data_IF_477433545936
#
_entry.id   IF_477433545936
#
_cell.length_a   1.000
_cell.length_b   1.000
_cell.length_c   1.000
_cell.angle_alpha   90.00
_cell.angle_beta   90.00
_cell.angle_gamma   90.00
#
_symmetry.space_group_name_H-M   'P 1'
#
loop_
_entity.id
_entity.type
_entity.pdbx_description
1 polymer ?
#
# COMPACT_ATOMS: atom_id res chain seq x y z
N UNK A 1 -69.31 -48.97 5.69
CA UNK A 1 -70.02 -48.19 5.42
C UNK A 1 -69.83 -47.10 6.05
N UNK A 2 -69.07 -46.21 6.23
CA UNK A 2 -68.79 -45.11 5.56
C UNK A 2 -67.85 -43.85 5.59
N UNK A 3 -66.88 -43.52 4.59
CA UNK A 3 -65.85 -43.16 5.03
C UNK A 3 -66.05 -41.43 5.36
N UNK A 4 -65.42 -41.60 5.62
CA UNK A 4 -64.55 -39.49 5.77
C UNK A 4 -62.81 -39.68 6.33
N UNK A 5 -61.94 -39.76 5.36
CA UNK A 5 -61.32 -38.49 4.87
C UNK A 5 -61.66 -36.96 5.34
N UNK A 6 -60.91 -37.04 6.20
CA UNK A 6 -60.19 -35.45 6.95
C UNK A 6 -58.89 -35.55 6.36
N UNK A 7 -58.29 -35.06 5.35
CA UNK A 7 -56.78 -34.65 4.59
C UNK A 7 -56.29 -34.27 5.71
N UNK A 8 -55.45 -34.38 6.55
CA UNK A 8 -54.57 -33.33 7.64
C UNK A 8 -53.79 -32.71 6.85
N UNK A 9 -54.03 -31.75 5.93
CA UNK A 9 -53.19 -30.86 5.67
C UNK A 9 -52.25 -30.49 6.31
N UNK A 10 -50.95 -31.46 5.94
CA UNK A 10 -49.48 -30.98 7.05
C UNK A 10 -49.60 -28.89 6.16
N UNK A 11 -49.74 -28.46 6.78
CA UNK A 11 -49.44 -26.98 6.52
C UNK A 11 -48.12 -26.88 7.08
N UNK A 12 -47.18 -26.73 6.07
CA UNK A 12 -45.91 -26.60 6.10
C UNK A 12 -45.66 -25.61 7.29
N UNK A 13 -45.44 -25.28 8.54
CA UNK A 13 -45.20 -24.56 9.31
C UNK A 13 -44.10 -23.78 9.01
N UNK A 14 -44.39 -22.49 8.02
CA UNK A 14 -42.98 -21.61 7.39
C UNK A 14 -42.54 -21.18 9.16
N UNK A 15 -41.08 -22.16 9.00
CA UNK A 15 -40.77 -22.26 10.00
C UNK A 15 -39.53 -20.92 9.71
N UNK A 16 -40.31 -19.60 9.74
CA UNK A 16 -39.30 -18.14 9.64
C UNK A 16 -38.36 -19.00 10.80
N UNK A 17 -37.02 -19.43 10.69
CA UNK A 17 -35.65 -19.14 10.77
C UNK A 17 -34.67 -20.29 10.35
N UNK A 18 -34.31 -20.94 8.93
CA UNK A 18 -33.11 -21.64 9.11
C UNK A 18 -32.07 -20.63 10.27
N UNK A 19 -31.28 -20.81 10.41
CA UNK A 19 -30.05 -20.05 11.19
C UNK A 19 -29.64 -18.91 10.87
N UNK A 20 -29.44 -17.54 11.07
CA UNK A 20 -28.66 -17.15 10.34
C UNK A 20 -27.12 -17.18 9.30
N UNK A 21 -26.94 -17.12 8.04
CA UNK A 21 -26.04 -17.58 7.11
C UNK A 21 -25.50 -16.20 6.26
N UNK A 22 -24.12 -16.21 6.35
CA UNK A 22 -23.92 -15.42 5.56
C UNK A 22 -23.94 -15.76 3.68
N UNK A 23 -25.20 -15.46 3.17
CA UNK A 23 -25.62 -15.85 1.99
C UNK A 23 -26.89 -15.85 1.98
N UNK A 24 -27.73 -15.64 2.96
CA UNK A 24 -29.02 -15.87 2.44
C UNK A 24 -29.79 -14.75 2.56
N UNK A 25 -28.72 -13.74 1.89
CA UNK A 25 -29.27 -12.43 1.53
C UNK A 25 -30.71 -11.48 2.11
N UNK A 26 -30.26 -11.60 3.84
CA UNK A 26 -30.95 -10.84 4.64
C UNK A 26 -29.64 -10.23 5.31
N UNK A 27 -29.65 -8.80 5.83
CA UNK A 27 -28.81 -8.67 7.12
C UNK A 27 -29.83 -8.89 8.15
N UNK A 28 -29.02 -10.34 8.75
CA UNK A 28 -29.03 -11.12 10.42
C UNK A 28 -28.02 -11.19 11.31
N UNK A 29 -28.44 -12.18 12.53
CA UNK A 29 -27.18 -12.80 13.27
C UNK A 29 -26.72 -11.34 13.65
N UNK A 30 -25.11 -11.63 13.32
CA UNK A 30 -23.88 -10.90 13.36
C UNK A 30 -23.69 -10.18 12.65
N UNK A 31 -24.15 -9.81 11.32
CA UNK A 31 -23.61 -9.32 10.40
C UNK A 31 -23.49 -7.89 10.68
N UNK A 32 -23.01 -7.00 10.01
CA UNK A 32 -22.63 -5.62 9.70
C UNK A 32 -23.07 -4.86 8.57
N UNK A 33 -22.83 -5.67 7.48
CA UNK A 33 -23.70 -5.64 6.01
C UNK A 33 -24.54 -6.80 6.08
N UNK A 34 -24.99 -6.12 4.56
CA UNK A 34 -25.57 -7.53 4.20
C UNK A 34 -25.45 -8.65 3.70
N UNK A 35 -25.01 -10.34 4.39
CA UNK A 35 -24.45 -11.41 4.52
C UNK A 35 -23.06 -11.39 4.41
N UNK A 36 -22.52 -10.37 4.88
CA UNK A 36 -20.99 -10.06 5.73
C UNK A 36 -20.58 -9.27 6.90
N UNK A 37 -19.34 -9.36 6.82
CA UNK A 37 -19.04 -8.33 8.37
C UNK A 37 -19.36 -9.37 9.79
N UNK A 38 -18.79 -8.88 11.05
CA UNK A 38 -19.18 -9.44 11.63
C UNK A 38 -18.30 -10.51 12.30
N UNK A 39 -18.04 -11.40 13.13
CA UNK A 39 -17.02 -12.19 13.12
C UNK A 39 -16.86 -13.99 12.35
N UNK A 40 -18.40 -14.19 12.14
CA UNK A 40 -18.16 -15.63 11.64
C UNK A 40 -18.89 -15.17 10.50
N UNK A 41 -19.11 -13.81 9.29
CA UNK A 41 -19.29 -13.82 7.92
C UNK A 41 -17.81 -13.04 7.47
N UNK A 42 -17.70 -13.37 6.30
CA UNK A 42 -16.76 -12.71 5.14
C UNK A 42 -16.53 -10.98 5.02
N UNK A 43 -15.59 -10.74 5.39
CA UNK A 43 -15.10 -9.02 4.96
C UNK A 43 -16.19 -8.62 3.94
N UNK A 44 -17.07 -7.17 4.53
CA UNK A 44 -17.57 -6.61 3.37
C UNK A 44 -16.74 -5.86 2.62
N UNK A 45 -17.28 -5.49 1.53
CA UNK A 45 -16.92 -4.92 -0.08
C UNK A 45 -17.71 -2.70 0.65
N UNK A 46 -16.40 -2.54 -0.22
CA UNK A 46 -16.40 -1.01 0.02
C UNK A 46 -18.16 -0.18 -0.06
N UNK A 47 -18.88 0.07 0.69
CA UNK A 47 -19.96 0.72 0.76
C UNK A 47 -21.12 0.01 1.29
N UNK A 48 -20.62 -1.39 2.64
CA UNK A 48 -21.48 -2.12 3.08
C UNK A 48 -21.16 -1.67 4.63
N UNK A 49 -22.11 -2.02 5.32
CA UNK A 49 -22.00 -1.65 6.53
C UNK A 49 -21.11 -2.11 7.76
N UNK A 50 -20.73 -1.53 8.55
CA UNK A 50 -19.73 -1.66 9.54
C UNK A 50 -19.53 -1.06 10.75
N UNK A 51 -18.89 -1.95 11.99
CA UNK A 51 -18.71 -1.45 12.87
C UNK A 51 -17.36 -1.29 13.10
N UNK A 52 -16.54 -2.00 12.83
CA UNK A 52 -14.43 -1.78 12.92
C UNK A 52 -14.39 -1.74 11.52
N UNK A 53 -13.05 -1.68 11.60
CA UNK A 53 -11.91 -2.05 10.30
C UNK A 53 -12.30 -3.80 10.09
N UNK A 54 -12.09 -4.16 10.87
CA UNK A 54 -12.39 -5.99 10.70
C UNK A 54 -13.38 -6.58 9.51
N UNK A 55 -14.67 -5.76 9.97
CA UNK A 55 -15.69 -5.46 8.99
C UNK A 55 -15.23 -5.66 7.99
N UNK A 56 -14.22 -4.50 6.94
CA UNK A 56 -14.24 -4.52 5.64
C UNK A 56 -13.22 -4.60 5.14
N UNK A 57 -13.30 -5.30 3.69
CA UNK A 57 -11.64 -5.46 3.06
C UNK A 57 -10.69 -4.63 2.98
N UNK A 58 -11.41 -3.31 3.24
CA UNK A 58 -10.42 -2.64 3.24
C UNK A 58 -9.64 -2.28 4.42
N UNK A 59 -10.18 -2.90 5.78
CA UNK A 59 -9.68 -2.26 6.95
C UNK A 59 -10.53 -0.97 7.49
N UNK A 60 -10.71 -0.52 6.62
CA UNK A 60 -11.18 1.11 6.62
C UNK A 60 -12.96 0.55 7.09
N UNK A 61 -13.64 0.77 8.02
CA UNK A 61 -14.52 1.58 8.47
C UNK A 61 -15.13 2.76 8.97
N UNK A 62 -15.73 3.47 8.01
CA UNK A 62 -15.73 5.40 8.37
C UNK A 62 -16.82 5.54 9.23
N UNK A 63 -16.70 6.69 9.37
CA UNK A 63 -17.09 7.48 10.65
C UNK A 63 -18.76 7.19 10.56
N UNK A 64 -19.26 7.09 9.33
CA UNK A 64 -20.66 6.92 8.82
C UNK A 64 -21.20 4.67 8.63
N UNK A 65 -20.32 4.55 9.68
CA UNK A 65 -20.62 2.60 9.65
C UNK A 65 -20.57 2.20 7.94
N UNK A 66 -20.19 2.79 6.91
CA UNK A 66 -19.90 2.37 6.54
C UNK A 66 -18.16 2.19 5.71
N UNK A 67 -17.82 0.55 5.00
CA UNK A 67 -16.88 -0.01 4.67
C UNK A 67 -16.14 1.04 3.72
N UNK A 68 -15.10 2.24 3.84
CA UNK A 68 -14.54 2.99 3.11
C UNK A 68 -13.90 2.11 1.07
N UNK A 69 -13.21 2.98 0.21
CA UNK A 69 -12.12 2.59 -0.28
C UNK A 69 -11.08 2.42 0.34
N UNK A 70 -9.88 1.54 -0.03
CA UNK A 70 -8.73 1.85 -0.01
C UNK A 70 -8.17 3.35 -0.31
N UNK A 71 -7.23 3.92 0.57
CA UNK A 71 -7.01 5.40 0.29
C UNK A 71 -5.39 5.56 1.22
N UNK A 72 -3.98 5.94 0.37
CA UNK A 72 -2.91 6.15 0.83
C UNK A 72 -2.49 6.86 2.20
N UNK A 73 -3.68 7.26 3.04
CA UNK A 73 -3.88 7.83 3.37
C UNK A 73 -4.92 7.84 4.72
N UNK A 74 -5.23 6.55 5.24
CA UNK A 74 -6.38 5.57 5.97
C UNK A 74 -5.66 5.28 7.46
N UNK A 75 -4.38 4.71 7.70
CA UNK A 75 -3.46 4.44 8.29
C UNK A 75 -4.03 2.94 8.27
N UNK A 76 -4.06 2.59 7.24
CA UNK A 76 -4.37 0.53 7.03
C UNK A 76 -3.32 0.31 5.93
N UNK A 77 -2.38 -0.60 6.00
CA UNK A 77 -1.54 -1.10 4.64
C UNK A 77 -2.99 -1.83 3.84
N UNK A 78 -3.33 -1.24 3.00
CA UNK A 78 -4.47 -1.93 2.02
C UNK A 78 -3.94 -1.63 0.67
N UNK A 79 -4.97 -2.07 -0.26
CA UNK A 79 -5.27 -1.81 -1.82
C UNK A 79 -3.89 -2.88 -2.36
N UNK A 80 -3.28 -1.42 -3.48
CA UNK A 80 -1.87 -1.89 -4.12
C UNK A 80 -0.41 -1.65 -2.99
N UNK A 81 -0.39 -0.76 -1.80
CA UNK A 81 0.21 -0.35 -0.87
C UNK A 81 1.68 -1.13 -0.37
N UNK A 82 2.34 -0.98 -0.90
CA UNK A 82 3.99 -2.02 -0.42
C UNK A 82 4.17 -1.42 0.74
N UNK A 83 3.93 -0.15 1.40
CA UNK A 83 4.37 -0.27 3.25
C UNK A 83 3.30 0.79 3.57
N UNK A 84 3.09 1.47 4.63
CA UNK A 84 1.54 1.66 4.69
C UNK A 84 1.48 2.99 4.48
N UNK A 85 0.12 3.07 3.71
CA UNK A 85 0.03 4.28 3.23
C UNK A 85 1.12 5.12 2.14
N UNK A 86 1.88 3.96 1.52
CA UNK A 86 2.73 4.50 0.90
C UNK A 86 2.91 3.68 0.29
N UNK A 87 3.65 3.33 -1.27
CA UNK A 87 3.96 2.44 -2.56
C UNK A 87 3.13 2.24 -3.13
N UNK A 88 3.25 1.18 -3.97
CA UNK A 88 2.57 0.59 -5.19
C UNK A 88 2.39 1.97 -6.48
N UNK A 89 1.55 1.53 -7.19
CA UNK A 89 1.40 2.57 -8.55
C UNK A 89 0.19 3.93 -8.09
N UNK A 90 -0.46 3.93 -7.02
CA UNK A 90 -1.36 5.06 -7.00
C UNK A 90 -0.89 5.72 -5.57
N UNK A 91 0.06 5.04 -4.48
CA UNK A 91 0.70 6.28 -3.31
C UNK A 91 1.69 6.77 -3.82
N UNK A 92 1.89 7.87 -2.65
CA UNK A 92 3.49 8.22 -2.74
C UNK A 92 4.50 7.36 -2.35
N UNK A 93 5.95 7.51 -2.84
CA UNK A 93 6.89 6.62 -2.34
C UNK A 93 6.88 6.90 -1.17
N UNK A 94 7.30 5.22 -0.73
CA UNK A 94 7.92 4.92 1.22
C UNK A 94 9.30 5.52 1.57
N UNK A 95 8.92 6.15 2.25
CA UNK A 95 10.22 6.27 3.56
C UNK A 95 10.96 5.13 3.56
N UNK A 96 12.75 5.65 4.06
CA UNK A 96 13.41 4.55 4.60
C UNK A 96 12.79 3.55 5.61
N UNK A 97 12.80 2.40 5.92
CA UNK A 97 12.39 1.31 6.57
C UNK A 97 10.91 0.60 6.49
N UNK A 98 10.00 1.87 5.15
CA UNK A 98 8.62 1.16 5.21
C UNK A 98 8.71 0.08 3.84
N UNK A 99 7.73 -0.91 3.51
CA UNK A 99 7.54 -1.64 2.52
C UNK A 99 7.89 -1.45 1.26
N UNK A 100 8.45 -1.81 0.61
CA UNK A 100 8.11 -2.20 -0.51
C UNK A 100 8.73 -3.60 -1.80
N UNK A 101 8.04 -2.87 -3.11
CA UNK A 101 8.37 -4.62 -3.83
C UNK A 101 9.33 -4.05 -4.91
N UNK A 102 9.74 -2.82 -5.36
CA UNK A 102 10.44 -2.34 -6.07
C UNK A 102 11.26 -0.75 -5.89
N UNK A 103 12.45 -0.21 -6.19
CA UNK A 103 12.75 0.19 -6.32
C UNK A 103 12.36 2.17 -6.82
N UNK A 104 11.08 2.11 -7.41
CA UNK A 104 9.99 2.86 -7.63
C UNK A 104 9.27 3.01 -6.53
N UNK A 105 8.70 1.67 -5.54
CA UNK A 105 8.13 2.45 -3.77
C UNK A 105 8.56 3.29 -3.44
N UNK A 106 9.77 3.34 -3.37
CA UNK A 106 10.82 3.93 -2.38
C UNK A 106 11.25 5.78 -2.52
N UNK A 107 11.86 6.50 -1.64
CA UNK A 107 12.11 7.78 -2.45
C UNK A 107 13.28 7.60 -2.62
N UNK A 108 13.68 6.54 -1.54
CA UNK A 108 15.45 6.27 -2.18
C UNK A 108 15.68 6.18 -3.25
N UNK A 109 14.65 5.38 -4.28
CA UNK A 109 14.39 4.25 -5.16
C UNK A 109 15.41 3.05 -5.02
N UNK A 110 15.76 2.75 -4.02
CA UNK A 110 15.67 1.30 -3.28
C UNK A 110 15.24 0.65 -2.51
N UNK A 111 14.93 -0.25 -2.83
CA UNK A 111 14.22 -1.83 -1.73
C UNK A 111 15.59 -2.63 -2.06
N UNK A 112 15.64 -3.24 -0.47
CA UNK A 112 16.52 -4.41 -0.27
C UNK A 112 15.84 -5.39 -0.71
N UNK A 113 16.46 -6.32 -0.42
CA UNK A 113 16.38 -7.62 -0.44
C UNK A 113 15.05 -8.46 0.49
N UNK A 114 15.34 -7.35 1.80
CA UNK A 114 14.14 -7.87 2.81
C UNK A 114 13.09 -7.38 2.36
N UNK A 115 12.72 -6.55 1.18
CA UNK A 115 11.47 -5.80 0.78
C UNK A 115 11.24 -4.48 1.76
N UNK A 116 12.52 -3.87 2.10
CA UNK A 116 11.99 -2.60 2.66
C UNK A 116 13.01 -1.62 1.96
N UNK A 117 12.48 -0.31 2.36
CA UNK A 117 13.33 0.96 1.50
C UNK A 117 14.84 1.14 2.34
N UNK A 118 15.64 1.31 1.95
CA UNK A 118 17.00 0.99 1.90
C UNK A 118 17.34 3.21 2.46
N UNK A 119 17.64 3.28 3.29
CA UNK A 119 18.65 4.82 3.13
C UNK A 119 19.36 4.67 1.57
N UNK A 120 19.26 6.27 1.27
CA UNK A 120 20.54 6.57 0.36
C UNK A 120 21.81 5.72 0.66
N UNK A 121 22.66 5.21 -0.12
CA UNK A 121 24.13 5.42 0.09
C UNK A 121 25.13 5.26 -1.33
N UNK A 122 26.09 5.99 -0.67
CA UNK A 122 27.08 6.16 -1.68
C UNK A 122 27.42 5.45 -2.76
N UNK A 123 26.84 4.22 -2.91
CA UNK A 123 27.45 2.88 -3.33
C UNK A 123 26.25 2.21 -4.07
N UNK A 124 24.95 2.61 -3.60
CA UNK A 124 23.74 1.50 -3.88
C UNK A 124 23.25 1.64 -5.18
N UNK A 125 24.29 1.94 -6.67
CA UNK A 125 23.55 1.99 -7.81
C UNK A 125 22.33 2.52 -8.22
N UNK A 126 22.38 4.04 -7.49
CA UNK A 126 21.15 4.84 -7.96
C UNK A 126 21.42 6.45 -7.54
N UNK A 127 21.09 6.85 -8.30
CA UNK A 127 21.39 8.43 -8.12
C UNK A 127 20.38 8.82 -7.44
N UNK A 128 20.74 8.85 -6.21
CA UNK A 128 20.27 9.55 -4.46
C UNK A 128 20.71 9.97 -3.52
N UNK A 129 19.52 10.98 -2.17
CA UNK A 129 20.68 11.66 -0.96
C UNK A 129 20.74 12.69 -1.72
N UNK A 130 22.16 12.76 -1.30
CA UNK A 130 23.30 14.46 -1.65
C UNK A 130 24.05 13.83 -3.02
N UNK A 131 24.10 13.37 -3.51
CA UNK A 131 24.53 12.49 -4.63
C UNK A 131 24.08 13.53 -6.16
N UNK A 132 25.43 14.35 -6.22
CA UNK A 132 25.63 15.15 -7.71
C UNK A 132 25.93 13.96 -8.79
N UNK A 133 26.53 13.22 -8.84
CA UNK A 133 26.42 12.47 -9.98
C UNK A 133 26.20 10.91 -9.30
N UNK A 134 26.56 10.20 -9.89
CA UNK A 134 25.81 8.45 -9.42
C UNK A 134 26.71 8.15 -8.22
N UNK A 135 26.47 7.59 -7.16
CA UNK A 135 27.49 6.75 -6.27
C UNK A 135 28.80 8.17 -5.76
N UNK A 136 28.38 9.33 -6.32
CA UNK A 136 28.93 10.98 -5.51
C UNK A 136 28.98 11.84 -6.19
N UNK A 137 29.91 12.26 -5.22
CA UNK A 137 29.85 13.72 -4.96
C UNK A 137 28.56 14.63 -3.87
N UNK A 138 28.62 15.39 -3.50
CA UNK A 138 27.96 16.25 -2.41
C UNK A 138 29.04 16.25 -1.48
N UNK A 139 27.93 16.41 -0.13
CA UNK A 139 29.16 16.40 1.02
C UNK A 139 29.32 14.70 2.14
N UNK A 140 28.36 13.88 1.16
CA UNK A 140 28.43 12.45 2.18
C UNK A 140 29.05 11.54 1.53
N UNK A 141 29.18 11.69 0.28
CA UNK A 141 30.21 10.52 -0.64
C UNK A 141 31.41 11.07 -1.42
N UNK A 142 32.03 10.11 -1.70
CA UNK A 142 33.61 10.78 -2.21
C UNK A 142 33.09 11.31 -3.65
N UNK A 143 34.32 12.51 -3.86
CA UNK A 143 33.94 12.86 -4.78
C UNK A 143 33.76 12.65 -6.39
N UNK A 144 33.40 12.80 -7.32
CA UNK A 144 33.20 12.36 -8.78
C UNK A 144 34.07 12.18 -9.23
N UNK A 145 34.65 11.35 -10.46
CA UNK A 145 35.30 11.15 -11.56
C UNK A 145 34.88 12.17 -12.40
N UNK A 146 35.82 12.52 -13.37
CA UNK A 146 35.69 13.28 -14.92
C UNK A 146 34.72 12.26 -15.75
N UNK A 147 33.01 13.66 -16.16
CA UNK A 147 32.07 13.14 -16.93
C UNK A 147 30.47 12.67 -15.65
N UNK A 148 30.72 12.69 -14.58
CA UNK A 148 29.98 12.58 -13.87
C UNK A 148 29.27 13.75 -13.31
N UNK A 149 27.73 13.59 -12.76
CA UNK A 149 27.26 15.36 -12.58
C UNK A 149 28.48 16.11 -10.78
N UNK A 150 28.07 17.34 -10.90
CA UNK A 150 28.49 18.56 -10.13
C UNK A 150 27.41 19.31 -9.89
N UNK A 151 27.58 20.11 -8.42
CA UNK A 151 27.41 21.05 -8.69
C UNK A 151 28.29 22.24 -8.25
N UNK A 152 29.51 21.54 -7.54
CA UNK A 152 30.55 22.57 -7.15
C UNK A 152 32.02 21.87 -7.63
N UNK A 153 32.86 22.33 -7.87
CA UNK A 153 34.14 21.94 -7.70
C UNK A 153 34.74 20.93 -6.49
N UNK A 154 34.44 20.85 -5.46
CA UNK A 154 33.99 20.13 -4.40
C UNK A 154 33.67 18.57 -4.50
N UNK A 155 32.61 18.74 -5.63
CA UNK A 155 32.10 17.63 -5.81
C UNK A 155 33.12 16.39 -6.98
N UNK A 156 34.06 17.08 -7.39
CA UNK A 156 34.83 16.53 -8.32
C UNK A 156 36.26 16.29 -7.80
N UNK A 157 36.95 14.82 -8.24
CA UNK A 157 38.29 14.43 -7.88
C UNK A 157 39.01 15.70 -8.40
N UNK A 158 39.22 16.07 -9.39
CA UNK A 158 39.56 17.17 -10.27
C UNK A 158 39.21 18.55 -9.76
N UNK A 159 38.93 18.62 -8.75
CA UNK A 159 38.34 20.34 -8.48
C UNK A 159 36.95 21.19 -9.45
N UNK A 160 36.94 20.66 -10.77
CA UNK A 160 36.31 21.19 -11.71
C UNK A 160 34.81 20.85 -12.16
N UNK A 161 33.88 21.48 -11.92
CA UNK A 161 32.45 21.26 -12.22
C UNK A 161 32.35 22.71 -13.33
N UNK A 162 32.24 21.74 -14.86
CA UNK A 162 31.66 22.63 -15.63
C UNK A 162 30.66 23.64 -15.93
N UNK A 163 30.24 24.18 -16.59
CA UNK A 163 29.07 25.21 -16.95
C UNK A 163 28.30 23.82 -17.37
N UNK A 164 28.25 22.54 -17.44
CA UNK A 164 27.48 22.14 -18.04
C UNK A 164 27.05 20.53 -16.83
N UNK A 165 27.59 20.82 -15.45
CA UNK A 165 27.26 20.60 -14.17
C UNK A 165 27.77 18.79 -14.38
N UNK A 166 28.82 18.72 -14.98
CA UNK A 166 29.77 17.35 -15.39
C UNK A 166 31.21 17.57 -14.81
N UNK A 167 32.00 16.80 -13.85
CA UNK A 167 33.12 17.03 -13.68
C UNK A 167 33.98 17.01 -14.81
N UNK A 168 34.90 18.19 -14.63
CA UNK A 168 36.14 18.14 -16.09
C UNK A 168 37.40 17.79 -15.57
N UNK A 169 38.29 17.09 -16.32
CA UNK A 169 39.59 17.22 -15.84
C UNK A 169 40.45 18.17 -15.84
N UNK A 170 41.39 18.56 -15.11
CA UNK A 170 42.28 19.43 -14.99
C UNK A 170 42.60 19.48 -16.34
N UNK A 171 43.02 20.73 -17.49
CA UNK A 171 43.63 20.93 -18.73
C UNK A 171 42.37 20.68 -19.42
N UNK A 172 41.80 21.62 -19.98
CA UNK A 172 42.53 22.59 -21.25
C UNK A 172 42.24 24.28 -21.37
N UNK A 173 43.65 24.65 -21.23
CA UNK A 173 43.28 25.61 -22.27
C UNK A 173 43.28 25.49 -23.76
#
# INVERSE_FOLDING_TARGET
MNLANDQFRLVPTSTCSDAPTCNDTVKNGQETGKDCGGPDCPQCPTGEGCNTGADCISGVCNATHLCAAPTCNDTVKNGQETGKDCGGPDCPQCPTGEGCNTGADCISGVCNATHLCAAPTCNDTVKNGQETGKDCGGSDCPQCPTGEGCNTGADCISGVCNATHLCAGEYFN
#
